data_IF_556117758272
#
_entry.id   IF_556117758272
#
_cell.length_a   1.000
_cell.length_b   1.000
_cell.length_c   1.000
_cell.angle_alpha   90.00
_cell.angle_beta   90.00
_cell.angle_gamma   90.00
#
_symmetry.space_group_name_H-M   'P 1'
#
loop_
_entity.id
_entity.type
_entity.pdbx_description
1 polymer ?
#
# COMPACT_ATOMS: atom_id res chain seq x y z
N UNK A 1 3.91 6.98 -25.54
CA UNK A 1 2.81 6.39 -25.55
C UNK A 1 2.20 5.94 -24.28
N UNK A 2 0.79 6.18 -24.01
CA UNK A 2 0.14 5.86 -22.60
C UNK A 2 -0.48 4.45 -22.74
N UNK A 3 -0.02 3.63 -21.86
CA UNK A 3 -0.82 2.25 -21.58
C UNK A 3 -1.93 2.53 -20.70
N UNK A 4 -2.83 2.64 -21.07
CA UNK A 4 -4.00 2.53 -20.10
C UNK A 4 -4.72 1.59 -19.71
N UNK A 5 -3.90 0.47 -20.23
CA UNK A 5 -4.52 -1.18 -19.72
C UNK A 5 -3.30 -1.38 -18.61
N UNK A 6 -2.03 -0.81 -18.46
CA UNK A 6 -1.42 -0.90 -17.35
C UNK A 6 -1.79 0.25 -16.18
N UNK A 7 -1.93 1.26 -16.91
CA UNK A 7 -2.97 2.14 -15.69
C UNK A 7 -3.79 1.38 -15.40
N UNK A 8 -5.18 1.04 -15.50
CA UNK A 8 -6.31 0.09 -14.90
C UNK A 8 -5.61 -0.80 -14.28
N UNK A 9 -4.71 -1.80 -14.59
CA UNK A 9 -4.33 -2.68 -13.88
C UNK A 9 -3.78 -2.51 -12.49
N UNK A 10 -2.47 -1.45 -12.75
CA UNK A 10 -2.68 -0.89 -11.32
C UNK A 10 -3.54 -0.62 -9.88
N UNK A 11 -4.40 0.82 -10.81
CA UNK A 11 -5.22 0.55 -9.98
C UNK A 11 -6.14 0.03 -9.51
N UNK A 12 -6.54 -1.27 -10.09
CA UNK A 12 -7.10 -2.15 -10.01
C UNK A 12 -6.93 -3.45 -8.65
N UNK A 13 -5.04 -3.17 -8.93
CA UNK A 13 -4.56 -4.08 -7.87
C UNK A 13 -4.02 -3.54 -6.49
N UNK A 14 -4.85 -2.48 -6.43
CA UNK A 14 -4.44 -1.39 -4.95
C UNK A 14 -5.55 -1.94 -3.83
N UNK A 15 -6.39 -2.78 -4.27
CA UNK A 15 -7.38 -3.27 -3.29
C UNK A 15 -6.52 -4.58 -2.96
N UNK A 16 -5.91 -5.06 -3.38
CA UNK A 16 -5.26 -6.27 -2.65
C UNK A 16 -4.24 -5.56 -1.86
N UNK A 17 -3.18 -4.36 -1.90
CA UNK A 17 -2.31 -4.39 -0.79
C UNK A 17 -3.02 -3.71 0.23
N UNK A 18 -4.28 -3.38 0.08
CA UNK A 18 -4.93 -2.39 0.83
C UNK A 18 -5.15 -3.43 1.93
N UNK A 19 -5.82 -4.74 1.14
CA UNK A 19 -6.76 -5.80 2.12
C UNK A 19 -5.22 -6.60 3.17
N UNK A 20 -4.10 -6.69 2.12
CA UNK A 20 -2.89 -7.05 3.34
C UNK A 20 -2.32 -5.69 3.83
N UNK A 21 -2.23 -4.82 3.95
CA UNK A 21 -2.12 -3.50 5.01
C UNK A 21 -3.65 -3.81 6.46
N UNK A 22 -4.76 -4.14 6.18
CA UNK A 22 -5.66 -4.55 6.97
C UNK A 22 -5.45 -5.52 7.85
N UNK A 23 -5.13 -7.11 7.38
CA UNK A 23 -4.65 -8.49 8.28
C UNK A 23 -3.19 -8.26 8.67
N UNK A 24 -2.58 -7.68 8.46
CA UNK A 24 -1.35 -7.69 8.58
C UNK A 24 -1.36 -6.49 10.45
N UNK A 25 -2.10 -5.14 9.86
CA UNK A 25 -2.43 -4.42 11.37
C UNK A 25 -3.12 -5.25 12.40
N UNK A 26 -3.88 -6.08 11.72
CA UNK A 26 -4.58 -7.11 12.64
C UNK A 26 -3.99 -7.99 13.45
N UNK A 27 -2.91 -8.52 12.31
CA UNK A 27 -1.92 -9.13 13.29
C UNK A 27 -0.77 -8.76 14.26
N UNK A 28 -0.36 -7.43 14.02
CA UNK A 28 0.04 -6.98 14.86
C UNK A 28 -0.70 -6.27 16.35
N UNK A 29 -1.55 -5.95 16.18
CA UNK A 29 -2.94 -5.98 17.48
C UNK A 29 -3.36 -7.10 17.91
N UNK A 30 -2.96 -7.93 17.05
CA UNK A 30 -3.57 -9.37 18.00
C UNK A 30 -2.01 -9.35 19.00
N UNK A 31 -0.99 -9.50 17.74
CA UNK A 31 0.47 -9.80 18.58
C UNK A 31 0.92 -9.10 20.29
N UNK A 32 0.34 -7.60 20.19
CA UNK A 32 0.23 -6.44 21.07
C UNK A 32 -0.80 -7.18 22.33
N UNK A 33 -2.22 -7.30 21.74
CA UNK A 33 -2.89 -7.82 22.66
C UNK A 33 -2.76 -9.21 23.68
N UNK A 34 -2.45 -9.97 22.64
CA UNK A 34 -2.62 -11.42 23.16
C UNK A 34 -1.25 -12.06 23.89
N UNK A 35 0.14 -11.36 23.40
CA UNK A 35 1.32 -12.27 23.97
C UNK A 35 2.11 -10.65 24.54
N UNK A 36 1.87 -9.70 25.07
CA UNK A 36 2.29 -8.73 25.57
C UNK A 36 3.94 -8.69 25.27
N UNK A 37 4.26 -8.47 23.93
CA UNK A 37 5.62 -8.46 23.33
C UNK A 37 6.67 -7.59 24.27
N UNK A 38 7.51 -7.53 24.63
CA UNK A 38 8.80 -6.52 25.01
C UNK A 38 10.06 -6.55 24.40
N UNK A 39 10.91 -5.31 24.15
CA UNK A 39 12.39 -5.17 24.00
C UNK A 39 12.53 -5.34 22.48
N UNK A 40 13.05 -6.42 22.17
CA UNK A 40 13.12 -7.11 20.77
C UNK A 40 11.70 -7.02 20.33
N UNK A 41 10.69 -7.53 20.71
CA UNK A 41 9.84 -8.09 19.81
C UNK A 41 8.23 -7.25 19.78
N UNK A 42 8.52 -6.45 20.91
CA UNK A 42 7.68 -5.07 20.90
C UNK A 42 7.96 -4.20 19.64
N UNK A 43 10.07 -4.13 19.61
CA UNK A 43 10.41 -3.07 18.61
C UNK A 43 10.18 -3.97 17.11
N UNK A 44 10.11 -5.33 17.19
CA UNK A 44 9.90 -6.04 15.78
C UNK A 44 8.77 -5.71 15.09
N UNK A 45 7.31 -5.55 15.58
CA UNK A 45 6.63 -5.26 15.71
C UNK A 45 6.06 -4.21 15.25
N UNK A 46 6.35 -3.07 15.47
CA UNK A 46 6.72 -1.60 15.78
C UNK A 46 7.04 -1.15 14.35
N UNK A 47 8.18 -1.86 14.05
CA UNK A 47 8.74 -1.61 13.18
C UNK A 47 8.09 -2.04 11.74
N UNK A 48 7.46 -3.45 11.78
CA UNK A 48 6.41 -3.80 10.90
C UNK A 48 5.15 -2.98 10.17
N UNK A 49 4.91 -2.48 11.55
CA UNK A 49 3.23 -1.83 11.51
C UNK A 49 3.66 -0.37 10.94
N UNK A 50 5.06 0.16 10.92
CA UNK A 50 5.39 1.00 9.57
C UNK A 50 5.77 0.88 8.40
N UNK A 51 6.51 0.11 8.31
CA UNK A 51 6.40 -0.93 7.28
C UNK A 51 5.26 -0.95 6.25
N UNK A 52 3.93 -1.53 6.82
CA UNK A 52 2.97 -1.90 6.29
C UNK A 52 2.61 -0.30 5.69
N UNK A 53 2.54 0.70 7.01
CA UNK A 53 1.73 1.87 6.23
C UNK A 53 2.19 2.29 4.77
N UNK A 54 3.90 2.36 5.27
CA UNK A 54 4.54 2.84 4.25
C UNK A 54 4.86 2.36 3.03
N UNK A 55 3.89 1.55 2.62
CA UNK A 55 3.88 0.57 1.67
C UNK A 55 2.49 0.34 0.83
N UNK A 56 1.13 0.61 2.03
CA UNK A 56 -0.08 1.00 1.64
C UNK A 56 -0.06 2.22 1.01
N UNK A 57 0.82 3.04 1.62
CA UNK A 57 0.89 4.37 0.95
C UNK A 57 1.41 4.82 -0.41
N UNK A 58 2.75 3.47 -0.57
CA UNK A 58 3.23 3.62 -1.98
C UNK A 58 1.99 3.00 -2.67
N UNK A 59 1.41 1.92 -2.84
CA UNK A 59 0.47 1.83 -3.60
C UNK A 59 -0.51 3.01 -3.85
N UNK A 60 -1.23 3.49 -2.59
CA UNK A 60 -2.11 4.79 -3.13
C UNK A 60 -1.40 5.72 -3.91
N UNK A 61 0.04 6.03 -4.16
CA UNK A 61 0.54 7.22 -4.89
C UNK A 61 0.93 6.61 -6.02
N UNK A 62 0.80 5.06 -6.57
CA UNK A 62 0.61 4.53 -7.67
C UNK A 62 -0.27 4.34 -8.37
N UNK A 63 -1.34 4.32 -7.36
CA UNK A 63 -3.22 4.42 -8.05
C UNK A 63 -3.32 5.71 -8.55
N UNK A 64 -2.66 7.01 -7.93
CA UNK A 64 -2.84 8.25 -8.26
C UNK A 64 -2.32 9.09 -9.50
N UNK A 65 -0.98 7.63 -9.66
CA UNK A 65 -0.59 8.10 -10.74
C UNK A 65 -1.28 7.49 -12.25
N UNK A 66 -1.63 6.47 -12.05
CA UNK A 66 -2.67 5.46 -12.98
C UNK A 66 -3.50 6.35 -13.05
N UNK A 67 -4.58 7.16 -12.16
CA UNK A 67 -5.67 7.54 -12.60
C UNK A 67 -4.96 9.38 -13.49
N UNK A 68 -3.85 9.88 -12.97
CA UNK A 68 -3.78 11.22 -13.52
C UNK A 68 -2.95 10.64 -15.16
N UNK A 69 -2.57 9.01 -15.23
CA UNK A 69 -2.21 8.67 -17.04
C UNK A 69 -3.56 8.67 -17.95
N UNK A 70 -4.66 8.09 -16.71
CA UNK A 70 -5.61 7.88 -17.50
C UNK A 70 -6.58 9.51 -18.05
N UNK A 71 -6.36 10.23 -16.83
CA UNK A 71 -7.11 11.56 -17.06
C UNK A 71 -6.04 13.02 -17.92
N UNK A 72 -5.00 12.54 -18.10
CA UNK A 72 -4.26 13.24 -19.47
C UNK A 72 -5.35 13.23 -20.80
N UNK A 73 -5.68 14.70 -21.10
CA UNK A 73 -6.19 14.73 -22.25
C UNK A 73 -4.83 15.12 -23.18
N UNK A 74 -4.07 14.86 -23.04
CA UNK A 74 -2.87 15.13 -24.30
C UNK A 74 -1.73 14.02 -23.44
N UNK A 75 -1.21 13.54 -24.55
CA UNK A 75 0.52 13.06 -24.43
C UNK A 75 0.82 14.82 -24.22
N UNK A 76 1.68 14.76 -23.32
CA UNK A 76 2.48 15.77 -22.70
C UNK A 76 3.62 15.59 -23.40
N UNK A 77 3.81 15.50 -25.31
CA UNK A 77 4.51 15.76 -26.29
C UNK A 77 4.68 14.77 -27.69
N UNK A 78 4.52 15.77 -28.46
CA UNK A 78 5.28 14.95 -29.89
C UNK A 78 6.91 13.79 -29.79
#
# INVERSE_FOLDING_TARGET
QKDEEMAREVIEGDHEINQLYLDLEQDCIDLLALQQPVASDLRFIAASFKIITDLERIGDLATNLGEYSLEAERDVYP
#
